data_IF_530901184891
#
_entry.id   IF_530901184891
#
_cell.length_a   1.000
_cell.length_b   1.000
_cell.length_c   1.000
_cell.angle_alpha   90.00
_cell.angle_beta   90.00
_cell.angle_gamma   90.00
#
_symmetry.space_group_name_H-M   'P 1'
#
loop_
_entity.id
_entity.type
_entity.pdbx_description
1 polymer ?
#
# COMPACT_ATOMS: atom_id res chain seq x y z
N UNK A 1 -8.30 -2.52 -25.37
CA UNK A 1 -7.86 -1.69 -24.35
C UNK A 1 -8.42 -0.39 -23.63
N UNK A 2 -8.77 -0.40 -22.48
CA UNK A 2 -9.30 1.24 -22.50
C UNK A 2 -8.09 2.03 -22.81
N UNK A 3 -8.52 3.34 -23.47
CA UNK A 3 -7.89 4.73 -23.45
C UNK A 3 -7.95 5.18 -22.55
N UNK A 4 -8.66 5.19 -21.19
CA UNK A 4 -8.73 5.65 -20.23
C UNK A 4 -8.00 5.31 -19.10
N UNK A 5 -7.17 6.37 -18.42
CA UNK A 5 -6.24 6.06 -17.28
C UNK A 5 -7.31 5.10 -16.43
N UNK A 6 -6.34 4.15 -15.79
CA UNK A 6 -6.57 3.98 -14.42
C UNK A 6 -7.67 4.17 -13.42
N UNK A 7 -8.04 4.25 -12.65
CA UNK A 7 -8.34 4.70 -11.70
C UNK A 7 -7.46 4.39 -10.14
N UNK A 8 -7.45 5.45 -9.39
CA UNK A 8 -6.30 4.96 -8.29
C UNK A 8 -7.20 4.35 -7.13
N UNK A 9 -7.72 3.09 -6.46
CA UNK A 9 -8.47 2.83 -5.58
C UNK A 9 -8.43 3.34 -4.29
N UNK A 10 -7.27 3.68 -4.20
CA UNK A 10 -7.10 4.10 -2.63
C UNK A 10 -7.40 5.37 -2.62
N UNK A 11 -6.86 6.39 -3.70
CA UNK A 11 -7.00 7.87 -3.47
C UNK A 11 -8.98 8.26 -3.87
N UNK A 12 -9.80 7.29 -4.81
CA UNK A 12 -10.92 6.84 -4.44
C UNK A 12 -11.88 6.85 -3.43
N UNK A 13 -11.50 5.72 -2.51
CA UNK A 13 -11.53 5.91 -1.33
C UNK A 13 -11.23 6.75 -0.13
N UNK A 14 -10.35 7.56 -0.44
CA UNK A 14 -10.20 8.19 0.58
C UNK A 14 -11.23 9.67 0.50
N UNK A 15 -10.94 9.97 -1.03
CA UNK A 15 -12.05 10.86 -1.45
C UNK A 15 -13.16 11.28 -1.35
N UNK A 16 -13.90 9.87 -1.35
CA UNK A 16 -14.86 9.03 -0.89
C UNK A 16 -15.73 9.80 0.56
N UNK A 17 -14.52 9.69 1.61
CA UNK A 17 -14.77 9.86 2.80
C UNK A 17 -14.16 8.19 3.74
N UNK A 18 -13.80 7.47 3.25
CA UNK A 18 -13.20 6.22 3.54
C UNK A 18 -12.49 6.40 4.87
N UNK A 19 -13.04 6.06 6.61
CA UNK A 19 -12.05 6.36 7.65
C UNK A 19 -11.12 5.07 7.78
N UNK A 20 -11.14 3.56 6.96
CA UNK A 20 -10.13 2.56 6.98
C UNK A 20 -9.82 2.58 5.60
N UNK A 21 -8.31 2.90 4.86
CA UNK A 21 -7.90 2.50 3.87
C UNK A 21 -6.60 2.10 4.20
N UNK A 22 -6.29 0.69 3.91
CA UNK A 22 -4.96 0.01 3.28
C UNK A 22 -4.76 -0.66 2.03
N UNK A 23 -3.19 -0.88 1.70
CA UNK A 23 -3.03 -1.61 0.59
C UNK A 23 -1.94 -2.77 0.99
N UNK A 24 -2.59 -3.90 0.12
CA UNK A 24 -1.32 -5.01 0.48
C UNK A 24 -0.97 -5.95 -0.63
N UNK A 25 0.14 -6.83 -0.66
CA UNK A 25 0.13 -7.56 -1.97
C UNK A 25 -0.19 -9.17 -1.45
N UNK A 26 -0.80 -9.61 -2.02
CA UNK A 26 -0.99 -11.23 -2.03
C UNK A 26 -0.03 -11.88 -1.07
N UNK A 27 1.10 -12.20 -2.00
CA UNK A 27 2.36 -12.67 -1.72
C UNK A 27 2.92 -12.19 -0.60
N UNK A 28 2.40 -11.25 0.60
CA UNK A 28 2.55 -10.84 1.70
C UNK A 28 1.87 -12.03 2.85
N UNK A 29 1.97 -13.11 2.95
CA UNK A 29 2.04 -14.07 3.94
C UNK A 29 1.55 -13.60 5.43
N UNK A 30 2.53 -12.62 5.64
CA UNK A 30 2.97 -12.08 6.79
C UNK A 30 1.89 -10.54 7.40
N UNK A 31 1.82 -10.07 5.80
CA UNK A 31 1.49 -8.93 6.39
C UNK A 31 0.14 -8.77 5.78
N UNK A 32 -0.44 -9.49 5.02
CA UNK A 32 -1.31 -9.35 4.37
C UNK A 32 -2.57 -9.75 5.58
N UNK A 33 -2.42 -10.95 6.24
CA UNK A 33 -3.37 -11.30 7.07
C UNK A 33 -3.59 -10.39 8.65
N UNK A 34 -2.39 -9.66 8.72
CA UNK A 34 -2.72 -8.50 9.67
C UNK A 34 -3.37 -7.51 9.39
N UNK A 35 -3.30 -7.05 8.17
CA UNK A 35 -4.12 -5.99 7.61
C UNK A 35 -5.79 -6.34 7.44
N UNK A 36 -5.72 -7.47 7.09
CA UNK A 36 -7.57 -8.02 7.61
C UNK A 36 -8.06 -8.03 8.30
N UNK A 37 -7.05 -8.79 9.23
CA UNK A 37 -7.54 -8.48 10.79
C UNK A 37 -7.90 -7.49 11.22
N UNK A 38 -7.00 -6.32 11.29
CA UNK A 38 -7.49 -4.72 11.39
C UNK A 38 -8.80 -4.18 10.78
N UNK A 39 -8.74 -4.63 9.26
CA UNK A 39 -9.70 -4.01 8.38
C UNK A 39 -11.28 -5.05 9.40
N UNK A 40 -11.11 -5.99 9.88
CA UNK A 40 -12.29 -6.78 9.95
C UNK A 40 -12.70 -5.80 11.35
N UNK A 41 -11.72 -5.46 12.22
CA UNK A 41 -12.10 -4.82 13.45
C UNK A 41 -12.22 -3.51 13.42
N UNK A 42 -11.98 -2.68 12.17
CA UNK A 42 -12.67 -1.12 12.09
C UNK A 42 -13.95 -1.37 11.77
N UNK A 43 -14.83 -0.30 12.95
CA UNK A 43 -16.15 -0.54 12.93
C UNK A 43 -16.51 0.75 11.85
N UNK A 44 -17.21 0.15 11.12
CA UNK A 44 -17.65 1.06 9.33
C UNK A 44 -17.34 -0.11 8.39
N UNK A 45 -17.29 0.89 7.09
CA UNK A 45 -16.52 0.52 5.92
C UNK A 45 -15.09 0.65 5.74
N UNK A 46 -14.59 -0.45 5.73
CA UNK A 46 -13.29 -0.69 5.64
C UNK A 46 -12.63 -1.07 4.19
N UNK A 47 -11.43 -0.08 3.10
CA UNK A 47 -11.55 -0.35 1.89
C UNK A 47 -10.08 -1.10 2.23
N UNK A 48 -9.83 -2.40 1.36
CA UNK A 48 -8.37 -3.20 1.26
C UNK A 48 -7.81 -3.45 -0.09
N UNK A 49 -6.74 -2.56 -0.38
CA UNK A 49 -6.85 -2.63 -2.05
C UNK A 49 -5.41 -3.41 -1.94
N UNK A 50 -5.55 -4.99 -2.77
CA UNK A 50 -4.81 -6.44 -2.65
C UNK A 50 -4.16 -6.36 -4.05
N UNK A 51 -2.54 -5.63 -4.21
CA UNK A 51 -2.26 -6.00 -5.37
C UNK A 51 -2.07 -7.13 -6.03
N UNK A 52 -2.19 -7.80 -6.84
CA UNK A 52 -2.53 -9.41 -7.33
C UNK A 52 -1.78 -9.97 -8.60
N UNK A 53 -0.72 -10.16 -8.32
CA UNK A 53 -0.40 -10.56 -9.89
C UNK A 53 -1.39 -11.81 -10.41
N UNK A 54 -1.98 -11.36 -11.91
CA UNK A 54 -2.60 -12.69 -12.55
C UNK A 54 -1.69 -13.16 -13.53
N UNK A 55 -0.74 -14.51 -13.14
CA UNK A 55 0.07 -15.01 -14.55
C UNK A 55 -0.49 -15.31 -15.71
N UNK A 56 -1.65 -15.28 -15.86
CA UNK A 56 -2.52 -15.12 -17.29
C UNK A 56 -2.20 -14.23 -18.12
N UNK A 57 -3.03 -13.33 -17.39
CA UNK A 57 -3.80 -12.23 -18.56
C UNK A 57 -2.92 -10.68 -18.23
N UNK A 58 -1.79 -10.83 -17.33
CA UNK A 58 -0.83 -9.56 -16.88
C UNK A 58 0.38 -9.64 -16.00
N UNK A 59 0.88 -10.98 -16.02
CA UNK A 59 2.47 -11.15 -15.42
C UNK A 59 3.54 -10.05 -15.04
N UNK A 60 3.42 -9.83 -14.16
CA UNK A 60 4.62 -9.31 -13.42
C UNK A 60 4.48 -7.52 -13.48
N UNK A 61 2.87 -7.09 -13.65
CA UNK A 61 2.52 -5.40 -13.91
C UNK A 61 3.24 -5.20 -12.56
N UNK A 62 2.71 -5.70 -11.28
CA UNK A 62 3.29 -4.98 -10.33
C UNK A 62 4.99 -5.63 -9.64
N UNK A 63 5.72 -5.72 -10.49
CA UNK A 63 7.53 -6.36 -10.01
C UNK A 63 7.74 -5.25 -10.02
N UNK A 64 7.36 -4.11 -10.42
CA UNK A 64 8.25 -2.76 -9.69
C UNK A 64 7.91 -2.36 -8.37
N UNK A 65 6.76 -2.95 -7.70
CA UNK A 65 6.43 -2.85 -6.61
C UNK A 65 6.78 -3.29 -5.52
N UNK A 66 7.12 -5.46 -6.07
CA UNK A 66 6.48 -6.38 -5.27
C UNK A 66 7.91 -7.28 -5.37
N UNK A 67 8.36 -6.86 -6.56
CA UNK A 67 10.12 -7.83 -6.93
C UNK A 67 10.66 -7.21 -5.35
N UNK A 68 11.55 -8.50 -5.07
CA UNK A 68 12.14 -8.55 -3.81
C UNK A 68 13.30 -7.59 -3.95
N UNK A 69 14.05 -7.46 -5.46
CA UNK A 69 15.09 -6.52 -5.46
C UNK A 69 14.69 -4.80 -5.43
N UNK A 70 13.12 -4.94 -5.21
CA UNK A 70 12.61 -3.32 -5.55
C UNK A 70 11.72 -2.98 -4.25
N UNK A 71 11.18 -4.03 -3.62
CA UNK A 71 10.19 -3.97 -3.09
C UNK A 71 10.68 -2.98 -1.76
N UNK A 72 12.23 -3.19 -0.78
CA UNK A 72 12.56 -2.93 0.05
C UNK A 72 12.75 -1.52 -0.20
N UNK A 73 13.03 -0.74 -1.72
CA UNK A 73 13.31 0.65 -1.99
C UNK A 73 12.08 1.35 -2.14
N UNK A 74 10.77 0.84 -2.35
CA UNK A 74 9.94 1.31 -3.03
C UNK A 74 7.98 0.70 -2.47
N UNK A 75 8.88 -0.03 -1.06
CA UNK A 75 7.11 -0.02 -0.58
C UNK A 75 7.59 0.54 0.62
N UNK A 76 6.61 1.01 1.87
CA UNK A 76 6.59 1.64 3.03
C UNK A 76 6.03 0.77 3.85
N UNK A 77 6.05 -0.09 4.54
CA UNK A 77 5.45 -0.93 5.02
C UNK A 77 4.97 -0.05 6.87
N UNK A 78 3.56 -0.16 6.87
CA UNK A 78 3.23 1.15 7.85
C UNK A 78 2.44 0.03 9.37
N UNK A 79 3.73 0.78 10.42
CA UNK A 79 2.98 -0.25 11.84
C UNK A 79 2.62 1.31 12.26
N UNK A 80 1.25 1.27 13.29
CA UNK A 80 0.70 2.21 13.62
C UNK A 80 1.26 2.67 14.91
N UNK A 81 1.67 3.94 15.27
CA UNK A 81 2.71 4.25 16.08
C UNK A 81 4.25 4.46 16.00
N UNK A 82 4.78 3.70 14.57
CA UNK A 82 5.91 3.65 14.53
C UNK A 82 6.14 4.65 13.25
N UNK A 83 7.62 4.85 13.29
CA UNK A 83 7.99 6.03 12.42
C UNK A 83 8.45 5.27 10.48
N UNK A 84 7.42 5.95 9.92
CA UNK A 84 7.42 5.68 8.50
C UNK A 84 9.36 5.33 7.72
N UNK A 85 9.30 4.32 7.88
CA UNK A 85 11.00 3.81 7.35
C UNK A 85 11.03 2.83 6.19
N UNK A 86 11.45 3.04 5.16
CA UNK A 86 11.94 1.85 4.35
C UNK A 86 13.44 2.46 3.48
N UNK A 87 13.43 1.15 2.74
CA UNK A 87 15.33 0.95 1.94
C UNK A 87 15.27 -0.48 2.82
N UNK A 88 16.29 -0.88 1.79
CA UNK A 88 17.07 -2.61 2.06
C UNK A 88 17.16 -2.39 3.55
N UNK A 89 17.92 -1.28 4.47
CA UNK A 89 18.73 -1.28 5.69
C UNK A 89 18.07 -0.64 6.78
N UNK A 90 16.23 0.17 6.41
CA UNK A 90 15.39 0.65 6.65
C UNK A 90 16.12 2.14 6.63
N UNK A 91 17.11 2.56 6.02
CA UNK A 91 18.08 3.68 6.07
C UNK A 91 17.46 5.03 5.93
N UNK A 92 16.02 4.99 5.02
CA UNK A 92 15.23 6.21 4.74
C UNK A 92 14.16 6.07 5.51
N UNK A 93 13.84 7.52 5.42
CA UNK A 93 12.40 7.94 6.22
C UNK A 93 11.70 8.70 5.86
N UNK A 94 10.23 9.12 5.63
CA UNK A 94 9.58 9.67 5.66
C UNK A 94 9.02 11.02 6.36
N UNK A 95 8.97 11.96 6.45
CA UNK A 95 8.27 13.06 7.42
C UNK A 95 7.82 14.33 7.25
N UNK A 96 6.92 14.84 7.39
CA UNK A 96 6.38 15.81 6.55
C UNK A 96 6.84 16.71 7.55
N UNK A 97 7.50 17.94 7.16
CA UNK A 97 8.02 19.30 7.28
C UNK A 97 6.77 20.06 7.93
N UNK A 98 6.15 20.36 9.36
CA UNK A 98 5.02 21.18 9.71
C UNK A 98 5.36 22.66 9.41
N UNK A 99 6.63 23.08 9.30
CA UNK A 99 6.83 24.46 8.68
C UNK A 99 6.72 24.85 7.25
N UNK A 100 6.87 23.73 6.15
CA UNK A 100 6.89 23.85 4.97
C UNK A 100 5.74 22.93 3.70
N UNK A 101 5.33 22.19 4.67
CA UNK A 101 4.19 20.87 4.52
C UNK A 101 5.03 20.30 2.94
N UNK A 102 6.14 20.17 3.27
CA UNK A 102 7.02 19.06 2.19
C UNK A 102 7.30 18.16 2.81
N UNK A 103 7.41 17.16 2.20
CA UNK A 103 7.73 15.75 2.66
C UNK A 103 9.23 15.82 2.78
#
# INVERSE_FOLDING_TARGET
>A
GSLDAPTNPALFALGAGAHFVARAVDTMAKHLPEVLKRAHAHQGAGFVEILQNCIVYNDGVFNNVTAKATAADRQLLLEHGKPLRYGSDNQYGLRLNHRTLAL
#
